data_IF_791780358312
#
_entry.id   IF_791780358312
#
_cell.length_a   1.000
_cell.length_b   1.000
_cell.length_c   1.000
_cell.angle_alpha   90.00
_cell.angle_beta   90.00
_cell.angle_gamma   90.00
#
_symmetry.space_group_name_H-M   'P 1'
#
loop_
_entity.id
_entity.type
_entity.pdbx_description
1 polymer ?
#
# COMPACT_ATOMS: atom_id res chain seq x y z
N UNK A 1 -17.43 2.03 -7.00
CA UNK A 1 -15.31 2.74 -6.73
C UNK A 1 -15.70 2.42 -5.38
N UNK A 2 -14.76 1.88 -4.70
CA UNK A 2 -14.47 1.35 -3.25
C UNK A 2 -12.92 3.18 -2.63
N UNK A 3 -13.23 2.79 -1.82
CA UNK A 3 -12.52 3.99 -1.12
C UNK A 3 -12.33 3.44 0.47
N UNK A 4 -10.91 3.42 0.98
CA UNK A 4 -10.51 3.30 2.69
C UNK A 4 -9.41 3.80 2.81
N UNK A 5 -9.36 4.04 4.26
CA UNK A 5 -8.10 5.47 4.78
C UNK A 5 -7.48 4.08 5.87
N UNK A 6 -5.94 4.27 5.16
CA UNK A 6 -5.01 3.43 6.29
C UNK A 6 -4.36 5.04 7.21
N UNK A 7 -5.10 4.66 8.70
CA UNK A 7 -4.81 6.31 8.88
C UNK A 7 -3.83 6.74 9.92
N UNK A 8 -2.37 5.41 9.33
CA UNK A 8 -1.16 5.52 9.74
C UNK A 8 0.03 5.99 8.75
N UNK A 9 1.00 6.17 8.92
CA UNK A 9 2.62 6.07 8.24
C UNK A 9 3.12 4.70 7.90
N UNK A 10 3.13 4.19 6.70
CA UNK A 10 3.78 2.98 6.18
C UNK A 10 5.03 3.32 5.98
N UNK A 11 6.20 1.92 6.15
CA UNK A 11 7.23 2.24 5.97
C UNK A 11 8.32 2.69 4.33
N UNK A 12 8.87 3.58 4.62
CA UNK A 12 9.69 3.88 3.75
C UNK A 12 10.46 3.14 2.61
N UNK A 13 10.67 3.33 1.52
CA UNK A 13 11.55 2.10 0.53
C UNK A 13 13.16 2.57 1.55
N UNK A 14 13.81 3.40 1.93
CA UNK A 14 14.82 3.46 3.03
C UNK A 14 14.27 2.43 3.89
N UNK A 15 13.19 2.58 4.58
CA UNK A 15 13.42 1.61 5.67
C UNK A 15 13.23 -0.13 5.77
N UNK A 16 12.73 -0.12 4.38
CA UNK A 16 12.78 -1.40 3.65
C UNK A 16 14.01 -1.73 3.46
N UNK A 17 14.38 -1.07 2.56
CA UNK A 17 15.90 -1.57 2.23
C UNK A 17 17.18 -2.08 3.36
N UNK A 18 16.88 -0.63 4.18
CA UNK A 18 17.97 -0.77 5.44
C UNK A 18 17.75 -2.34 6.22
N UNK A 19 16.24 -2.50 6.34
CA UNK A 19 16.18 -3.91 7.28
C UNK A 19 16.45 -5.32 6.10
N UNK A 20 16.17 -5.21 4.98
CA UNK A 20 17.22 -5.98 3.88
C UNK A 20 18.49 -6.29 4.12
N UNK A 21 19.25 -5.01 4.74
CA UNK A 21 20.58 -5.41 4.86
C UNK A 21 21.22 -5.73 6.05
N UNK A 22 20.25 -5.75 6.91
CA UNK A 22 20.47 -6.69 8.32
C UNK A 22 20.63 -7.87 7.93
N UNK A 23 19.71 -8.48 7.56
CA UNK A 23 19.99 -9.83 7.54
C UNK A 23 18.56 -9.81 6.33
N UNK A 24 18.89 -11.48 5.74
CA UNK A 24 17.55 -11.91 5.28
C UNK A 24 16.68 -12.18 5.48
N UNK A 25 15.95 -12.22 6.97
CA UNK A 25 14.70 -12.60 7.47
C UNK A 25 14.39 -10.78 7.98
N UNK A 26 15.40 -10.07 8.30
CA UNK A 26 14.24 -8.66 8.93
C UNK A 26 13.34 -7.93 7.58
N UNK A 27 13.90 -7.76 6.28
CA UNK A 27 12.49 -7.52 5.33
C UNK A 27 11.35 -8.06 4.87
N UNK A 28 11.46 -9.53 5.46
CA UNK A 28 10.42 -10.34 5.52
C UNK A 28 9.41 -9.98 6.73
N UNK A 29 10.22 -10.09 7.57
CA UNK A 29 9.57 -9.53 9.17
C UNK A 29 9.17 -8.28 8.94
N UNK A 30 9.77 -6.93 8.64
CA UNK A 30 8.81 -5.77 8.41
C UNK A 30 7.48 -5.98 7.45
N UNK A 31 7.74 -7.13 6.12
CA UNK A 31 6.26 -7.35 5.25
C UNK A 31 4.96 -7.31 6.34
N UNK A 32 5.64 -8.59 7.22
CA UNK A 32 4.68 -9.59 7.63
C UNK A 32 4.01 -8.39 8.86
N UNK A 33 4.83 -7.36 9.43
CA UNK A 33 4.48 -6.83 10.10
C UNK A 33 3.43 -5.84 10.13
N UNK A 34 3.69 -5.06 9.01
CA UNK A 34 2.87 -4.12 8.40
C UNK A 34 1.38 -4.96 7.66
N UNK A 35 1.62 -6.21 6.97
CA UNK A 35 0.75 -6.93 6.66
C UNK A 35 -0.63 -6.92 8.02
N UNK A 36 0.18 -6.97 8.96
CA UNK A 36 -0.48 -7.45 10.12
C UNK A 36 -1.34 -6.23 10.65
N UNK A 37 -0.72 -5.14 10.39
CA UNK A 37 -1.21 -3.72 10.67
C UNK A 37 -1.78 -3.10 10.29
N UNK A 38 -1.97 -3.45 8.84
CA UNK A 38 -2.94 -2.70 7.89
C UNK A 38 -3.99 -3.47 7.21
N UNK A 39 -4.02 -4.88 7.82
CA UNK A 39 -5.17 -6.23 7.17
C UNK A 39 -6.63 -5.35 7.79
N UNK A 40 -6.39 -5.17 9.30
CA UNK A 40 -7.74 -4.59 9.11
C UNK A 40 -8.76 -3.40 8.12
N UNK A 41 -7.68 -3.11 7.75
CA UNK A 41 -8.49 -1.98 6.67
C UNK A 41 -8.97 -2.56 5.38
N UNK A 42 -7.68 -3.59 4.70
CA UNK A 42 -7.60 -4.21 3.86
C UNK A 42 -8.76 -5.31 3.58
N UNK A 43 -9.28 -5.30 4.90
CA UNK A 43 -10.58 -6.52 4.90
C UNK A 43 -11.96 -5.90 5.06
N UNK A 44 -11.73 -4.49 5.10
CA UNK A 44 -13.10 -3.81 4.69
C UNK A 44 -13.44 -4.01 2.85
N UNK A 45 -12.35 -4.13 2.07
CA UNK A 45 -12.49 -3.66 0.79
C UNK A 45 -13.53 -5.53 0.02
N UNK A 46 -14.33 -5.42 -0.64
CA UNK A 46 -14.51 -6.30 -1.53
C UNK A 46 -13.78 -7.30 -2.47
N UNK A 47 -14.04 -8.61 -2.45
CA UNK A 47 -13.23 -9.16 -3.74
C UNK A 47 -13.63 -8.89 -4.42
N UNK A 48 -12.22 -8.59 -5.51
CA UNK A 48 -12.52 -7.73 -6.65
C UNK A 48 -12.25 -9.09 -7.69
N UNK A 49 -13.56 -9.26 -8.14
CA UNK A 49 -13.97 -10.42 -9.74
C UNK A 49 -12.89 -9.81 -10.94
N UNK A 50 -12.89 -8.47 -11.15
CA UNK A 50 -12.05 -8.00 -12.46
C UNK A 50 -11.11 -7.41 -11.97
N UNK A 51 -9.87 -7.07 -13.37
CA UNK A 51 -8.53 -5.93 -12.86
C UNK A 51 -9.20 -4.65 -12.06
N UNK A 52 -8.19 -3.95 -11.76
CA UNK A 52 -8.53 -2.53 -10.78
C UNK A 52 -7.60 -1.58 -11.77
N UNK A 53 -8.09 -0.56 -10.90
CA UNK A 53 -6.89 0.68 -11.07
C UNK A 53 -7.08 1.27 -9.47
N UNK A 54 -6.10 1.71 -9.22
CA UNK A 54 -5.90 1.67 -8.25
C UNK A 54 -5.52 3.62 -7.92
N UNK A 55 -6.27 4.14 -7.10
CA UNK A 55 -5.56 5.47 -6.60
C UNK A 55 -4.94 5.43 -5.10
N UNK A 56 -3.72 6.15 -5.04
CA UNK A 56 -3.45 5.87 -3.71
C UNK A 56 -2.48 7.76 -3.81
N UNK A 57 -3.86 8.23 -2.28
CA UNK A 57 -3.53 9.28 -2.34
C UNK A 57 -2.56 9.64 -0.92
N UNK A 58 -1.50 10.15 -0.80
CA UNK A 58 -0.74 9.82 0.27
C UNK A 58 -0.47 11.16 1.35
N UNK A 59 -1.09 11.07 2.14
CA UNK A 59 -0.86 12.28 3.51
C UNK A 59 0.28 12.05 4.16
N UNK A 60 1.48 12.96 4.53
CA UNK A 60 2.57 13.14 5.20
C UNK A 60 2.48 14.19 6.37
N UNK A 61 3.01 14.40 6.98
CA UNK A 61 2.59 15.35 7.53
C UNK A 61 4.30 16.15 7.95
N UNK A 62 4.96 15.80 7.15
CA UNK A 62 6.46 16.46 7.12
C UNK A 62 6.77 16.33 5.57
N UNK A 63 8.22 16.91 5.19
CA UNK A 63 8.86 17.41 3.92
C UNK A 63 9.84 16.14 3.73
N UNK A 64 10.16 15.02 4.74
CA UNK A 64 11.30 14.38 5.03
C UNK A 64 11.43 13.23 3.95
N UNK A 65 10.28 12.26 3.63
CA UNK A 65 10.87 11.33 2.59
C UNK A 65 10.25 12.40 1.14
N UNK A 66 11.55 11.93 0.31
CA UNK A 66 11.45 12.09 -1.49
C UNK A 66 9.75 11.13 -1.74
N UNK A 67 9.28 11.53 -2.99
CA UNK A 67 7.74 10.73 -3.06
C UNK A 67 8.12 9.63 -3.52
N UNK A 68 8.83 9.45 -4.17
CA UNK A 68 9.53 7.70 -4.55
C UNK A 68 9.46 6.82 -3.00
N UNK A 69 9.83 7.36 -2.11
CA UNK A 69 9.89 6.64 -0.80
C UNK A 69 8.90 6.46 -0.01
N UNK A 70 8.41 7.76 -0.08
CA UNK A 70 6.56 6.98 0.22
C UNK A 70 5.61 6.38 -0.18
N UNK A 71 5.68 6.67 -2.00
CA UNK A 71 4.50 5.68 -2.44
C UNK A 71 5.34 4.18 -2.67
N UNK A 72 6.64 3.81 -2.36
CA UNK A 72 6.45 2.53 -2.43
C UNK A 72 6.18 1.58 -1.53
N UNK A 73 5.39 1.75 -0.68
CA UNK A 73 4.54 1.23 0.50
C UNK A 73 3.24 0.84 0.01
N UNK A 74 2.76 1.46 -1.25
CA UNK A 74 1.98 0.49 -2.29
C UNK A 74 2.15 -1.24 -2.51
N UNK A 75 3.56 -1.34 -2.21
CA UNK A 75 3.74 -2.69 -2.38
C UNK A 75 3.69 -3.60 -1.34
N UNK A 76 3.35 -2.80 -0.29
CA UNK A 76 3.00 -3.52 1.24
C UNK A 76 1.17 -3.87 1.26
N UNK A 77 0.54 -2.55 0.63
CA UNK A 77 -0.45 -2.52 0.46
C UNK A 77 -1.32 -4.13 -0.83
N UNK A 78 -0.48 -4.05 -1.58
CA UNK A 78 -0.71 -4.80 -2.84
C UNK A 78 -0.69 -6.04 -2.73
N UNK A 79 0.05 -6.44 -1.74
CA UNK A 79 0.94 -8.07 -1.15
C UNK A 79 -0.29 -7.94 -0.19
N UNK A 80 -0.55 -6.91 0.67
CA UNK A 80 -1.73 -7.49 1.85
C UNK A 80 -3.15 -7.70 1.24
N UNK A 81 -3.46 -7.12 -0.06
CA UNK A 81 -4.69 -7.30 -0.91
C UNK A 81 -4.57 -8.84 -1.61
N UNK A 82 -3.69 -9.44 -1.74
CA UNK A 82 -3.62 -10.51 -2.55
C UNK A 82 -3.37 -11.36 -1.34
N UNK A 83 -2.89 -11.23 -0.28
CA UNK A 83 -2.94 -12.39 1.04
C UNK A 83 -4.26 -12.20 1.56
N UNK A 84 -5.10 -11.56 1.35
CA UNK A 84 -6.22 -11.08 2.26
C UNK A 84 -7.34 -11.56 1.30
N UNK A 85 -6.73 -12.14 0.01
CA UNK A 85 -7.99 -12.93 -0.98
C UNK A 85 -9.00 -11.87 -1.60
N UNK A 86 -8.20 -10.25 -1.69
CA UNK A 86 -8.85 -9.08 -2.51
C UNK A 86 -8.49 -9.30 -4.06
N UNK A 87 -7.53 -9.77 -4.32
CA UNK A 87 -6.70 -9.74 -5.12
C UNK A 87 -6.41 -11.39 -5.64
N UNK A 88 -6.53 -11.40 -7.07
CA UNK A 88 -6.09 -12.91 -7.35
C UNK A 88 -4.63 -12.80 -7.27
N UNK A 89 -4.18 -11.75 -7.99
CA UNK A 89 -2.73 -11.43 -8.06
C UNK A 89 -2.43 -10.05 -8.85
N UNK A 90 -1.41 -9.39 -8.01
CA UNK A 90 -0.76 -8.22 -8.09
C UNK A 90 -0.25 -7.90 -9.70
N UNK A 91 -0.25 -8.82 -10.57
CA UNK A 91 0.75 -8.38 -11.71
C UNK A 91 -0.51 -7.62 -13.15
N UNK A 92 -0.28 -7.69 -13.69
CA UNK A 92 -0.87 -6.86 -14.76
C UNK A 92 -1.88 -7.18 -15.54
N UNK A 93 -2.53 -9.02 -15.67
CA UNK A 93 -3.23 -9.39 -15.86
C UNK A 93 -4.95 -8.95 -14.60
N UNK A 94 -4.38 -7.98 -13.55
CA UNK A 94 -5.21 -7.81 -12.45
C UNK A 94 -5.03 -6.28 -11.83
N UNK A 95 -3.34 -5.95 -12.31
CA UNK A 95 -3.89 -4.35 -11.69
C UNK A 95 -3.08 -3.53 -13.06
N UNK A 96 -3.81 -2.73 -13.30
CA UNK A 96 -4.14 -2.16 -14.83
C UNK A 96 -3.50 -0.90 -14.26
N UNK A 97 -3.51 -0.04 -13.85
CA UNK A 97 -2.95 1.39 -13.50
C UNK A 97 -3.03 1.97 -11.78
N UNK A 98 -1.90 2.85 -11.43
CA UNK A 98 -1.88 3.05 -10.48
C UNK A 98 -2.02 4.72 -11.06
N UNK A 99 -2.34 5.53 -10.02
CA UNK A 99 -2.14 6.89 -9.67
C UNK A 99 -1.94 7.56 -8.62
N UNK A 100 -0.79 8.06 -8.45
CA UNK A 100 -0.40 9.18 -6.61
C UNK A 100 -0.33 9.96 -6.71
N UNK A 101 -1.24 10.63 -5.75
CA UNK A 101 -1.11 11.77 -5.42
C UNK A 101 -0.21 12.23 -4.10
N UNK A 102 -0.22 13.55 -3.62
CA UNK A 102 0.48 13.57 -1.74
C UNK A 102 0.15 15.05 -1.80
N UNK A 103 -0.15 15.32 -0.73
CA UNK A 103 -0.59 16.34 -0.05
C UNK A 103 0.33 16.40 1.45
N UNK A 104 0.81 17.24 2.36
CA UNK A 104 1.07 17.66 3.51
C UNK A 104 -0.02 18.06 4.49
N UNK A 105 -0.24 16.99 5.47
CA UNK A 105 -1.50 17.25 6.45
C UNK A 105 -0.95 17.22 7.88
N UNK A 106 -1.67 17.00 8.73
CA UNK A 106 -1.43 16.54 10.27
C UNK A 106 -1.05 15.87 10.57
N UNK A 107 -1.11 14.47 10.01
CA UNK A 107 -0.94 13.18 10.43
C UNK A 107 -0.86 12.40 8.85
N UNK A 108 0.55 11.57 8.80
CA UNK A 108 0.74 10.69 8.06
C UNK A 108 -0.70 9.55 7.79
N UNK A 109 -1.15 9.27 6.70
CA UNK A 109 -1.98 8.49 6.24
C UNK A 109 -2.18 8.12 4.79
N UNK A 110 -2.55 6.71 4.31
CA UNK A 110 -2.70 7.03 2.51
C UNK A 110 -4.22 6.59 2.68
N UNK A 111 -5.04 7.45 2.00
CA UNK A 111 -6.03 6.80 1.16
C UNK A 111 -6.19 6.18 -0.36
N UNK A 112 -6.77 4.68 -0.49
CA UNK A 112 -7.15 4.33 -1.55
C UNK A 112 -8.54 4.65 -2.19
N UNK A 113 -8.28 4.57 -3.27
CA UNK A 113 -9.52 4.76 -3.86
C UNK A 113 -9.16 3.50 -5.54
N UNK A 114 -10.26 2.46 -4.86
CA UNK A 114 -10.00 1.72 -5.99
C UNK A 114 -10.97 1.09 -6.86
N UNK A 115 -11.36 1.40 -8.27
CA UNK A 115 -12.34 0.92 -9.22
C UNK A 115 -11.76 -0.05 -10.27
N UNK A 116 -12.65 -1.41 -10.47
CA UNK A 116 -13.12 -2.24 -11.22
C UNK A 116 -12.80 -1.65 -12.60
N UNK A 117 -12.01 -2.64 -13.90
CA UNK A 117 -11.98 -2.03 -15.05
C UNK A 117 -12.68 -3.23 -15.76
N UNK A 118 -13.84 -2.89 -16.40
CA UNK A 118 -14.39 -3.82 -16.91
C UNK A 118 -14.63 -3.57 -18.81
#
# INVERSE_FOLDING_TARGET
>A
MNKIEIPFRLPSLNQYINECRKNKFAGAKMKKNVDADIGYFINKLPKYNNPIKIHFHWVEENKRRDLDNVCFAKKFILDSMVKAGKLKDDNRNYVKGFNDTFEYGKTSKVILEIEEVK
#
